data_IF_355027263435
#
_entry.id   IF_355027263435
#
_cell.length_a   1.000
_cell.length_b   1.000
_cell.length_c   1.000
_cell.angle_alpha   90.00
_cell.angle_beta   90.00
_cell.angle_gamma   90.00
#
_symmetry.space_group_name_H-M   'P 1'
#
loop_
_entity.id
_entity.type
_entity.pdbx_description
1 polymer ?
#
# COMPACT_ATOMS: atom_id res chain seq x y z
N UNK A 1 7.60 -3.87 1.30
CA UNK A 1 6.33 -4.53 0.77
C UNK A 1 5.15 -4.14 1.40
N UNK A 2 4.55 -3.79 0.50
CA UNK A 2 2.95 -3.06 0.48
C UNK A 2 2.08 -3.88 0.25
N UNK A 3 1.01 -4.07 1.34
CA UNK A 3 -0.15 -5.02 1.40
C UNK A 3 -1.60 -4.61 1.49
N UNK A 4 -2.26 -5.03 0.73
CA UNK A 4 -3.59 -4.50 1.14
C UNK A 4 -4.34 -5.77 2.33
N UNK A 5 -4.63 -4.57 3.18
CA UNK A 5 -5.84 -5.32 4.40
C UNK A 5 -7.37 -4.73 4.25
N UNK A 6 -7.71 -3.89 3.19
CA UNK A 6 -8.95 -3.65 3.11
C UNK A 6 -10.01 -5.04 2.66
N UNK A 7 -11.30 -4.81 3.91
CA UNK A 7 -11.96 -6.29 3.51
C UNK A 7 -12.20 -6.12 2.33
N UNK A 8 -11.98 -7.31 1.77
CA UNK A 8 -12.87 -7.87 -0.07
C UNK A 8 -14.67 -8.22 -0.32
N UNK A 9 -15.01 -8.20 -0.83
CA UNK A 9 -16.69 -8.48 -0.47
C UNK A 9 -16.53 -9.61 -1.21
N UNK A 10 -17.63 -10.29 0.00
CA UNK A 10 -17.66 -12.18 -0.09
C UNK A 10 -18.14 -12.59 -1.31
N UNK A 11 -18.86 -11.86 -1.72
CA UNK A 11 -19.20 -12.21 -3.34
C UNK A 11 -18.28 -12.49 -4.29
N UNK A 12 -16.89 -11.42 -4.78
CA UNK A 12 -15.67 -12.03 -5.34
C UNK A 12 -14.99 -12.53 -4.97
N UNK A 13 -15.12 -12.70 -3.64
CA UNK A 13 -14.30 -13.60 -2.75
C UNK A 13 -14.68 -15.03 -3.25
N UNK A 14 -15.90 -15.28 -3.37
CA UNK A 14 -16.54 -16.62 -3.16
C UNK A 14 -16.61 -17.13 -5.07
N UNK A 15 -16.08 -15.61 -5.94
CA UNK A 15 -15.88 -15.85 -7.30
C UNK A 15 -14.07 -16.70 -7.63
N UNK A 16 -13.77 -16.09 -6.75
CA UNK A 16 -11.95 -16.26 -6.90
C UNK A 16 -12.01 -17.72 -6.38
N UNK A 17 -12.79 -18.05 -5.43
CA UNK A 17 -12.49 -19.42 -4.54
C UNK A 17 -12.99 -20.28 -6.02
N UNK A 18 -13.81 -20.38 -6.33
CA UNK A 18 -14.52 -21.60 -7.46
C UNK A 18 -13.42 -21.13 -8.63
N UNK A 19 -12.99 -20.33 -8.75
CA UNK A 19 -11.62 -20.01 -9.73
C UNK A 19 -10.18 -21.26 -9.59
N UNK A 20 -10.30 -21.41 -7.62
CA UNK A 20 -9.52 -21.78 -7.16
C UNK A 20 -8.33 -21.01 -6.75
N UNK A 21 -8.42 -19.92 -6.91
CA UNK A 21 -7.86 -18.84 -6.09
C UNK A 21 -8.14 -17.98 -4.84
N UNK A 22 -7.72 -17.35 -3.53
CA UNK A 22 -7.88 -16.72 -2.45
C UNK A 22 -6.90 -15.74 -2.62
N UNK A 23 -7.69 -15.03 -1.57
CA UNK A 23 -7.11 -13.72 -1.04
C UNK A 23 -5.64 -14.24 -0.24
N UNK A 24 -4.24 -13.54 -0.85
CA UNK A 24 -3.18 -13.49 0.03
C UNK A 24 -3.49 -13.23 1.32
N UNK A 25 -3.04 -14.22 2.21
CA UNK A 25 -2.85 -14.31 3.75
C UNK A 25 -1.57 -13.32 4.21
N UNK A 26 -1.71 -12.39 4.75
CA UNK A 26 -0.60 -11.41 5.22
C UNK A 26 -0.27 -11.63 6.46
N UNK A 27 0.63 -12.48 6.28
CA UNK A 27 1.84 -12.37 8.31
C UNK A 27 2.85 -11.59 8.18
N UNK A 28 2.36 -10.49 8.93
CA UNK A 28 3.29 -9.61 9.27
C UNK A 28 4.45 -9.81 10.35
N UNK A 29 4.25 -10.41 11.03
CA UNK A 29 5.23 -11.39 11.92
C UNK A 29 6.09 -12.04 11.29
N UNK A 30 6.16 -13.27 10.37
CA UNK A 30 6.86 -13.66 9.65
C UNK A 30 7.51 -12.59 8.20
N UNK A 31 6.94 -12.07 8.18
CA UNK A 31 7.69 -10.46 7.15
C UNK A 31 8.73 -9.89 8.10
N UNK A 32 8.33 -9.33 9.36
CA UNK A 32 9.48 -8.64 10.18
C UNK A 32 10.51 -9.79 10.51
N UNK A 33 10.51 -10.76 10.76
CA UNK A 33 11.21 -11.84 10.99
C UNK A 33 12.20 -12.02 9.91
N UNK A 34 11.98 -11.73 8.58
CA UNK A 34 12.71 -11.91 7.40
C UNK A 34 13.29 -10.09 7.47
N UNK A 35 13.31 -9.11 8.16
CA UNK A 35 13.67 -8.37 8.21
C UNK A 35 13.27 -7.24 6.77
N UNK A 36 12.24 -7.73 6.91
CA UNK A 36 11.18 -6.66 5.19
C UNK A 36 10.39 -5.53 6.67
N UNK A 37 10.69 -4.37 5.74
CA UNK A 37 9.44 -3.40 6.56
C UNK A 37 8.14 -3.35 5.66
N UNK A 38 6.74 -3.97 6.57
CA UNK A 38 5.62 -4.16 6.19
C UNK A 38 4.55 -2.35 6.30
N UNK A 39 4.47 -2.17 4.95
CA UNK A 39 2.91 -0.98 4.97
C UNK A 39 1.81 -1.54 4.76
N UNK A 40 0.83 -1.13 5.24
CA UNK A 40 -0.33 -1.58 5.02
C UNK A 40 -1.51 -0.16 4.58
N UNK A 41 -2.32 -0.36 3.49
CA UNK A 41 -3.00 0.37 2.91
C UNK A 41 -4.20 0.09 2.35
N UNK A 42 -5.18 0.69 2.50
CA UNK A 42 -6.12 0.55 1.07
C UNK A 42 -5.95 0.83 0.13
N UNK A 43 -5.94 -0.17 -0.65
CA UNK A 43 -5.20 -0.01 -2.25
C UNK A 43 -6.01 -0.44 -3.31
N UNK A 44 -6.80 -0.94 -2.91
CA UNK A 44 -7.92 -1.65 -3.79
C UNK A 44 -9.11 -0.82 -4.38
N UNK A 45 -9.45 -1.16 -5.36
CA UNK A 45 -10.89 -0.92 -6.34
C UNK A 45 -11.44 -2.54 -6.18
N UNK A 46 -12.88 -2.60 -6.21
CA UNK A 46 -13.80 -3.75 -5.75
C UNK A 46 -15.20 -3.59 -6.59
N UNK A 47 -15.13 -3.05 -8.11
CA UNK A 47 -15.82 -2.95 -9.13
C UNK A 47 -16.64 -4.32 -9.71
N UNK A 48 -15.69 -4.84 -10.59
CA UNK A 48 -16.20 -6.19 -10.71
C UNK A 48 -15.40 -7.52 -10.38
N UNK A 49 -13.92 -6.61 -10.09
CA UNK A 49 -12.86 -7.96 -9.99
C UNK A 49 -12.14 -7.01 -8.38
N UNK A 50 -11.37 -7.58 -7.51
CA UNK A 50 -10.18 -7.02 -6.88
C UNK A 50 -9.16 -6.44 -8.15
N UNK A 51 -9.09 -5.37 -7.92
CA UNK A 51 -7.27 -4.52 -8.49
C UNK A 51 -7.21 -4.03 -7.87
N UNK A 52 -5.76 -2.99 -7.90
CA UNK A 52 -5.53 -1.83 -7.16
C UNK A 52 -6.39 -0.50 -7.94
N UNK A 53 -6.48 -0.13 -7.09
CA UNK A 53 -6.44 1.52 -7.34
C UNK A 53 -5.46 2.30 -7.68
N UNK A 54 -5.14 2.33 -9.18
CA UNK A 54 -4.07 3.32 -9.09
C UNK A 54 -3.75 4.21 -8.80
N UNK A 55 -5.01 5.14 -8.26
CA UNK A 55 -4.49 6.74 -7.33
C UNK A 55 -3.75 6.61 -5.98
N UNK A 56 -4.85 5.42 -5.33
CA UNK A 56 -4.60 5.16 -4.18
C UNK A 56 -3.43 4.26 -3.72
N UNK A 57 -2.93 3.40 -5.20
CA UNK A 57 -1.40 2.95 -4.87
C UNK A 57 -0.38 3.72 -5.08
N UNK A 58 -0.36 4.44 -6.04
CA UNK A 58 0.56 5.98 -6.50
C UNK A 58 0.64 6.74 -5.50
N UNK A 59 -0.39 7.11 -4.42
CA UNK A 59 0.01 7.89 -3.28
C UNK A 59 0.13 6.73 -2.16
N UNK A 60 0.31 5.80 -2.09
CA UNK A 60 0.87 4.54 -1.15
C UNK A 60 2.14 4.61 -1.50
N UNK A 61 2.94 4.35 -2.32
CA UNK A 61 4.30 4.31 -3.73
C UNK A 61 4.99 5.67 -2.93
N UNK A 62 4.71 6.85 -3.25
CA UNK A 62 5.44 8.08 -3.40
C UNK A 62 5.77 8.55 -1.95
N UNK A 63 4.53 8.25 -0.70
CA UNK A 63 4.62 8.00 0.30
C UNK A 63 5.96 7.51 1.39
N UNK A 64 5.83 6.84 0.94
CA UNK A 64 6.78 5.25 0.99
C UNK A 64 8.55 5.88 1.11
N UNK A 65 8.30 6.26 -0.52
CA UNK A 65 9.82 6.53 -0.98
C UNK A 65 10.15 8.08 -0.86
N UNK A 66 8.93 8.93 -0.17
CA UNK A 66 9.20 10.43 0.23
C UNK A 66 10.05 9.80 2.01
N UNK A 67 9.14 8.93 2.64
CA UNK A 67 9.51 8.27 4.10
C UNK A 67 11.18 7.98 4.05
N UNK A 68 11.58 7.43 3.05
CA UNK A 68 12.99 6.60 2.84
C UNK A 68 13.76 7.70 2.71
N UNK A 69 13.56 8.89 1.68
CA UNK A 69 14.20 9.75 0.86
C UNK A 69 14.83 10.55 2.57
N UNK A 70 13.50 11.03 3.21
CA UNK A 70 13.56 11.92 4.40
C UNK A 70 14.50 11.18 5.86
N UNK A 71 14.37 9.82 5.59
CA UNK A 71 15.25 9.53 6.96
C UNK A 71 16.71 9.79 6.23
N UNK A 72 16.85 9.57 4.96
CA UNK A 72 18.40 9.56 4.74
C UNK A 72 19.24 10.92 4.03
N UNK A 73 17.77 11.61 4.06
CA UNK A 73 18.42 13.24 3.57
C UNK A 73 18.24 14.62 4.85
N UNK A 74 19.67 15.21 4.54
CA UNK A 74 19.76 16.38 5.37
C UNK A 74 18.85 17.55 5.63
N UNK A 75 19.08 18.80 5.95
CA UNK A 75 18.01 19.61 6.37
C UNK A 75 17.26 20.62 5.45
N UNK A 76 18.24 20.78 4.51
CA UNK A 76 18.06 21.31 3.15
C UNK A 76 17.14 19.92 2.29
N UNK A 77 17.29 19.07 2.40
CA UNK A 77 16.53 18.37 1.48
C UNK A 77 14.79 18.48 2.00
N UNK A 78 15.09 18.12 3.54
CA UNK A 78 13.21 18.47 3.73
C UNK A 78 12.42 19.59 3.54
N UNK A 79 12.92 20.56 3.26
CA UNK A 79 12.33 21.86 3.12
C UNK A 79 11.57 21.85 1.66
N UNK A 80 12.58 21.56 0.61
CA UNK A 80 11.95 21.40 -0.84
C UNK A 80 10.58 20.61 -0.86
N UNK A 81 10.95 19.51 -0.38
CA UNK A 81 9.37 18.21 -0.28
C UNK A 81 8.77 18.60 1.01
N UNK A 82 8.64 18.67 1.41
CA UNK A 82 8.03 19.39 2.65
C UNK A 82 6.77 20.55 1.86
N UNK A 83 7.11 21.10 1.36
CA UNK A 83 6.11 22.29 0.18
C UNK A 83 5.50 21.41 -0.79
N UNK A 84 5.83 20.21 -1.35
CA UNK A 84 4.83 19.88 -1.97
C UNK A 84 3.93 18.76 -1.32
N UNK A 85 4.07 18.20 0.02
CA UNK A 85 3.15 17.89 0.63
C UNK A 85 2.27 18.18 1.06
N UNK A 86 2.12 19.87 0.60
CA UNK A 86 0.69 20.61 0.82
C UNK A 86 -0.16 20.16 0.11
N UNK A 87 0.17 20.20 -1.48
CA UNK A 87 -0.67 19.61 -2.55
C UNK A 87 -0.85 17.79 -2.79
N UNK A 88 -0.01 16.94 -1.42
CA UNK A 88 -0.53 16.24 -2.00
C UNK A 88 -1.48 15.35 -0.41
N UNK A 89 -2.54 16.82 -0.46
CA UNK A 89 -3.53 16.21 0.91
C UNK A 89 -4.88 15.45 -0.48
N UNK A 90 -5.12 14.71 0.62
CA UNK A 90 -6.30 13.54 -0.05
C UNK A 90 -7.66 14.46 0.96
#
# INVERSE_FOLDING_TARGET
>A
VLVNTAPIDPEILARYEAEGAVAVSVDTEALKQLGVSVAIGDIISQEDFVRHDSQRLARAVFRLALRSTLRQGGRRFKKRYLIRMKDVEL
#
